data_IF_675618382843
#
_entry.id   IF_675618382843
#
_cell.length_a   1.000
_cell.length_b   1.000
_cell.length_c   1.000
_cell.angle_alpha   90.00
_cell.angle_beta   90.00
_cell.angle_gamma   90.00
#
_symmetry.space_group_name_H-M   'P 1'
#
loop_
_entity.id
_entity.type
_entity.pdbx_description
1 polymer ?
#
# COMPACT_ATOMS: atom_id res chain seq x y z
N UNK A 1 -10.85 52.88 -43.60
CA UNK A 1 -9.93 52.93 -42.47
C UNK A 1 -10.06 51.97 -41.28
N UNK A 2 -9.83 50.47 -41.82
CA UNK A 2 -9.27 49.59 -41.01
C UNK A 2 -8.66 49.23 -39.78
N UNK A 3 -8.93 49.79 -38.12
CA UNK A 3 -7.85 49.63 -37.51
C UNK A 3 -7.72 48.12 -37.36
N UNK A 4 -6.00 48.00 -37.29
CA UNK A 4 -5.08 46.62 -36.80
C UNK A 4 -5.56 46.63 -36.00
N UNK A 5 -6.31 45.59 -34.90
CA UNK A 5 -5.92 45.13 -34.03
C UNK A 5 -4.85 44.15 -33.57
N UNK A 6 -3.85 45.26 -32.99
CA UNK A 6 -2.37 44.40 -32.90
C UNK A 6 -2.82 43.73 -32.03
N UNK A 7 -2.39 42.31 -32.13
CA UNK A 7 -2.39 41.08 -30.88
C UNK A 7 -1.73 41.56 -30.23
N UNK A 8 -1.76 41.69 -28.79
CA UNK A 8 -1.22 41.66 -28.20
C UNK A 8 -0.10 40.31 -27.52
N UNK A 9 1.32 40.62 -27.46
CA UNK A 9 1.82 39.17 -26.97
C UNK A 9 1.46 38.91 -25.83
N UNK A 10 1.67 37.28 -25.91
CA UNK A 10 1.28 36.81 -24.45
C UNK A 10 2.14 36.82 -23.44
N UNK A 11 1.58 37.28 -22.01
CA UNK A 11 2.73 37.67 -21.00
C UNK A 11 3.76 36.76 -20.98
N UNK A 12 5.11 37.11 -20.79
CA UNK A 12 6.04 36.14 -20.62
C UNK A 12 6.21 35.87 -19.42
N UNK A 13 6.56 34.62 -19.11
CA UNK A 13 6.91 33.81 -17.59
C UNK A 13 8.03 34.38 -17.33
N UNK A 14 7.96 34.61 -15.68
CA UNK A 14 8.77 35.22 -14.67
C UNK A 14 9.72 34.08 -14.71
N UNK A 15 11.03 34.72 -14.67
CA UNK A 15 12.05 33.47 -14.33
C UNK A 15 12.36 32.36 -12.68
N UNK A 16 12.14 31.41 -13.22
CA UNK A 16 11.67 30.77 -11.59
C UNK A 16 10.61 29.88 -11.54
N UNK A 17 9.06 30.29 -12.55
CA UNK A 17 7.93 29.72 -12.93
C UNK A 17 8.26 28.19 -12.57
N UNK A 18 7.37 27.94 -12.33
CA UNK A 18 7.00 26.14 -12.29
C UNK A 18 6.66 25.50 -13.88
N UNK A 19 7.50 24.52 -14.37
CA UNK A 19 6.74 23.99 -15.76
C UNK A 19 4.97 24.05 -15.53
N UNK A 20 4.31 24.65 -16.53
CA UNK A 20 2.53 24.63 -16.20
C UNK A 20 2.22 22.91 -15.82
N UNK A 21 3.06 22.08 -16.08
CA UNK A 21 2.30 20.54 -15.69
C UNK A 21 2.57 20.57 -14.23
N UNK A 22 4.07 20.92 -14.06
CA UNK A 22 3.97 20.62 -11.95
C UNK A 22 3.15 21.34 -11.42
N UNK A 23 2.66 22.60 -11.69
CA UNK A 23 1.79 23.30 -11.16
C UNK A 23 0.13 23.04 -11.69
N UNK A 24 0.46 22.11 -12.37
CA UNK A 24 -1.37 21.30 -12.84
C UNK A 24 -1.53 20.43 -11.93
N UNK A 25 -0.43 19.77 -11.66
CA UNK A 25 -0.15 18.85 -10.91
C UNK A 25 -0.14 19.10 -9.15
N UNK A 26 0.55 20.15 -8.73
CA UNK A 26 0.18 20.74 -7.41
C UNK A 26 -1.43 21.47 -7.06
N UNK A 27 -1.93 21.80 -7.87
CA UNK A 27 -3.19 22.02 -7.73
C UNK A 27 -4.21 21.40 -7.67
N UNK A 28 -4.11 19.86 -8.36
CA UNK A 28 -4.54 18.77 -8.69
C UNK A 28 -4.66 17.80 -6.98
N UNK A 29 -3.36 17.84 -6.48
CA UNK A 29 -3.30 17.70 -5.14
C UNK A 29 -3.67 18.27 -3.96
N UNK A 30 -3.70 19.75 -4.29
CA UNK A 30 -4.51 20.74 -3.23
C UNK A 30 -5.71 20.45 -3.28
N UNK A 31 -6.18 20.26 -4.54
CA UNK A 31 -7.87 20.03 -4.32
C UNK A 31 -8.52 19.07 -3.98
N UNK A 32 -7.43 17.92 -4.07
CA UNK A 32 -7.51 16.57 -3.37
C UNK A 32 -7.84 16.61 -2.09
N UNK A 33 -6.59 17.61 -1.43
CA UNK A 33 -6.76 17.56 0.18
C UNK A 33 -7.96 18.87 1.07
N UNK A 34 -8.37 19.76 -0.21
CA UNK A 34 -9.51 20.65 0.37
C UNK A 34 -10.86 19.93 0.48
N UNK A 35 -10.84 19.01 -0.57
CA UNK A 35 -12.20 18.85 -1.34
C UNK A 35 -12.46 17.17 -0.54
N UNK A 36 -11.40 16.45 -0.87
CA UNK A 36 -11.49 15.56 -0.11
C UNK A 36 -10.68 14.37 1.33
N UNK A 37 -10.10 15.28 0.92
CA UNK A 37 -9.04 15.54 2.76
C UNK A 37 -7.63 14.37 2.48
N UNK A 38 -7.72 13.77 1.28
CA UNK A 38 -6.35 12.61 0.74
C UNK A 38 -5.43 13.55 0.30
N UNK A 39 -4.50 13.35 1.27
CA UNK A 39 -2.71 14.09 0.99
C UNK A 39 -1.77 13.36 0.24
N UNK A 40 -1.92 13.26 -0.82
CA UNK A 40 -0.40 13.16 -1.81
C UNK A 40 0.69 14.17 -2.33
N UNK A 41 0.38 14.92 -1.26
CA UNK A 41 1.31 16.03 -1.68
C UNK A 41 2.74 15.37 -1.55
N UNK A 42 3.42 14.84 -0.45
CA UNK A 42 4.15 14.03 0.24
C UNK A 42 4.56 12.64 -1.00
N UNK A 43 4.02 12.38 -1.95
CA UNK A 43 4.25 11.25 -2.87
C UNK A 43 5.48 11.79 -3.99
N UNK A 44 5.82 11.09 -4.67
CA UNK A 44 7.18 11.05 -5.18
C UNK A 44 6.28 11.36 -6.55
N UNK A 45 7.19 12.86 -6.99
CA UNK A 45 6.65 13.33 -8.32
C UNK A 45 6.33 12.31 -9.58
N UNK A 46 7.42 11.60 -9.94
CA UNK A 46 7.32 10.67 -11.07
C UNK A 46 6.08 9.98 -10.80
N UNK A 47 5.95 9.33 -9.94
CA UNK A 47 4.89 8.17 -9.30
C UNK A 47 3.43 8.69 -9.72
N UNK A 48 3.39 9.86 -9.23
CA UNK A 48 1.99 10.78 -9.29
C UNK A 48 1.99 10.72 -10.89
N UNK A 49 2.70 11.46 -11.51
CA UNK A 49 2.28 11.69 -12.73
C UNK A 49 2.39 10.49 -13.95
N UNK A 50 2.95 9.29 -13.46
CA UNK A 50 2.51 7.73 -14.17
C UNK A 50 1.39 7.08 -13.82
N UNK A 51 0.77 7.20 -12.69
CA UNK A 51 -0.47 6.92 -12.30
C UNK A 51 -1.01 7.90 -13.20
N UNK A 52 -1.25 8.86 -12.74
CA UNK A 52 -2.38 10.05 -13.48
C UNK A 52 -2.72 9.98 -14.97
N UNK A 53 -1.39 9.52 -15.66
CA UNK A 53 -1.80 9.32 -17.17
C UNK A 53 -2.57 8.69 -17.21
N UNK A 54 -2.54 7.31 -16.77
CA UNK A 54 -3.71 6.02 -16.80
C UNK A 54 -5.02 6.74 -16.66
N UNK A 55 -4.84 7.45 -16.08
CA UNK A 55 -6.15 7.75 -15.48
C UNK A 55 -7.02 8.90 -16.56
N UNK A 56 -5.75 9.70 -17.05
CA UNK A 56 -6.13 10.58 -18.09
C UNK A 56 -6.41 10.29 -19.11
N UNK A 57 -5.78 9.01 -20.24
CA UNK A 57 -6.07 8.41 -20.92
C UNK A 57 -7.70 7.79 -21.12
N UNK A 58 -7.90 7.15 -20.01
CA UNK A 58 -9.32 6.75 -19.35
C UNK A 58 -10.36 7.34 -19.07
N UNK A 59 -10.11 8.72 -19.04
CA UNK A 59 -11.13 9.87 -18.60
C UNK A 59 -11.39 10.33 -20.00
N UNK A 60 -10.06 10.80 -21.13
CA UNK A 60 -10.27 11.35 -22.04
C UNK A 60 -9.80 12.89 -21.90
N UNK A 61 -8.98 13.18 -20.18
CA UNK A 61 -8.79 14.23 -19.88
C UNK A 61 -7.15 14.51 -20.66
N UNK A 62 -7.11 15.50 -21.30
CA UNK A 62 -5.82 16.01 -22.31
C UNK A 62 -4.68 17.21 -20.87
N UNK A 63 -5.29 17.46 -20.02
CA UNK A 63 -4.38 18.25 -19.31
C UNK A 63 -4.62 17.58 -17.72
N UNK A 64 -3.61 17.81 -17.13
CA UNK A 64 -4.37 17.79 -15.30
C UNK A 64 -4.95 18.15 -14.74
N UNK A 65 -5.40 19.66 -15.33
CA UNK A 65 -6.13 21.00 -15.16
C UNK A 65 -7.50 20.51 -15.81
N UNK A 66 -7.25 19.79 -16.90
CA UNK A 66 -9.21 19.00 -17.08
C UNK A 66 -9.23 17.90 -16.51
N UNK A 67 -7.84 16.96 -16.02
CA UNK A 67 -8.35 16.25 -14.93
C UNK A 67 -8.78 16.56 -13.61
N UNK A 68 -8.03 17.47 -13.05
CA UNK A 68 -8.51 18.05 -11.91
C UNK A 68 -10.12 19.11 -11.92
N UNK A 69 -10.99 19.57 -13.36
CA UNK A 69 -12.18 19.79 -13.36
C UNK A 69 -13.51 18.85 -13.20
N UNK A 70 -12.48 17.53 -13.99
CA UNK A 70 -13.38 16.49 -13.73
C UNK A 70 -13.52 15.81 -12.54
N UNK A 71 -12.35 16.00 -11.46
CA UNK A 71 -12.17 15.38 -10.35
C UNK A 71 -13.26 16.22 -9.28
N UNK A 72 -13.14 17.52 -9.53
CA UNK A 72 -14.21 18.66 -8.92
C UNK A 72 -15.39 18.26 -8.85
N UNK A 73 -15.96 17.60 -10.11
CA UNK A 73 -17.67 18.12 -10.48
C UNK A 73 -18.18 16.15 -10.59
N UNK A 74 -17.43 15.38 -10.80
CA UNK A 74 -17.48 13.82 -11.63
C UNK A 74 -17.20 13.17 -10.11
N UNK A 75 -18.36 12.25 -9.57
CA UNK A 75 -17.68 11.51 -8.27
C UNK A 75 -16.68 10.30 -8.88
N UNK A 76 -17.03 9.97 -9.97
CA UNK A 76 -16.72 8.78 -11.09
C UNK A 76 -15.26 9.10 -11.23
N UNK A 77 -14.64 10.04 -11.22
CA UNK A 77 -13.49 10.64 -11.91
C UNK A 77 -12.39 10.83 -10.69
N UNK A 78 -13.05 11.19 -9.53
CA UNK A 78 -12.72 11.55 -8.18
C UNK A 78 -12.11 9.80 -7.71
N UNK A 79 -13.36 8.86 -7.45
CA UNK A 79 -12.70 7.68 -7.54
C UNK A 79 -11.79 6.86 -8.34
N UNK A 80 -11.91 6.93 -9.76
CA UNK A 80 -11.15 6.83 -10.56
C UNK A 80 -9.47 7.55 -9.92
N UNK A 81 -9.38 8.70 -10.00
CA UNK A 81 -7.80 9.08 -9.27
C UNK A 81 -7.79 8.69 -8.25
N UNK A 82 -8.39 8.04 -7.17
CA UNK A 82 -8.11 7.90 -5.88
C UNK A 82 -7.63 6.27 -5.94
N UNK A 83 -8.07 5.56 -6.69
CA UNK A 83 -8.13 4.17 -6.61
C UNK A 83 -6.66 4.32 -7.63
N UNK A 84 -6.05 4.50 -8.42
CA UNK A 84 -4.90 4.66 -9.52
C UNK A 84 -4.13 5.40 -8.38
N UNK A 85 -4.14 6.47 -7.15
CA UNK A 85 -2.75 6.75 -6.70
C UNK A 85 -2.95 5.97 -5.37
N UNK A 86 -3.71 4.81 -4.96
CA UNK A 86 -3.28 4.08 -3.75
C UNK A 86 -2.97 2.64 -4.42
N UNK A 87 -2.43 2.30 -3.13
CA UNK A 87 -1.53 1.17 -3.56
C UNK A 87 -2.73 -0.64 -4.36
N UNK A 88 -2.23 -0.68 -5.94
CA UNK A 88 -3.42 -1.68 -6.49
C UNK A 88 -3.40 -2.93 -5.40
N UNK A 89 -4.79 -3.37 -5.68
CA UNK A 89 -4.85 -4.62 -4.96
C UNK A 89 -4.05 -5.66 -5.52
N UNK A 90 -3.77 -6.78 -4.17
CA UNK A 90 -2.68 -7.79 -4.90
C UNK A 90 -3.34 -8.61 -5.11
N UNK A 91 -2.69 -9.91 -5.35
CA UNK A 91 -3.89 -11.22 -6.00
C UNK A 91 -3.44 -12.28 -4.57
N UNK A 92 -4.06 -13.31 -4.43
CA UNK A 92 -3.54 -14.42 -3.57
C UNK A 92 -2.28 -14.80 -4.26
N UNK A 93 -0.96 -15.03 -2.90
CA UNK A 93 0.28 -15.43 -3.58
C UNK A 93 0.73 -14.93 -4.72
N UNK A 94 0.21 -13.65 -5.19
CA UNK A 94 1.10 -13.44 -6.36
C UNK A 94 2.33 -13.00 -6.70
N UNK A 95 3.33 -12.52 -5.13
CA UNK A 95 4.76 -12.36 -5.05
C UNK A 95 5.31 -13.15 -4.67
N UNK A 96 5.85 -14.23 -5.60
CA UNK A 96 6.44 -15.63 -5.11
C UNK A 96 7.85 -14.86 -4.18
N UNK A 97 8.98 -13.87 -4.39
CA UNK A 97 10.09 -13.72 -3.60
C UNK A 97 9.64 -13.18 -2.29
N UNK A 98 7.90 -12.41 -1.86
CA UNK A 98 8.04 -11.52 -0.92
C UNK A 98 7.28 -12.98 -0.36
N UNK A 99 6.72 -13.72 -0.29
CA UNK A 99 5.70 -14.91 0.02
C UNK A 99 6.98 -15.96 0.63
N UNK A 100 8.15 -16.09 0.04
CA UNK A 100 9.62 -16.76 0.57
C UNK A 100 9.99 -15.81 1.40
N UNK A 101 10.32 -14.58 1.12
CA UNK A 101 11.10 -14.00 2.26
C UNK A 101 10.21 -13.76 3.74
N UNK A 102 9.04 -13.83 3.62
CA UNK A 102 7.66 -14.03 4.78
C UNK A 102 7.89 -15.20 5.23
N UNK A 103 7.80 -16.21 4.64
CA UNK A 103 8.00 -17.79 5.34
C UNK A 103 9.47 -17.94 6.03
N UNK A 104 10.61 -17.23 5.67
CA UNK A 104 11.90 -17.00 6.08
C UNK A 104 11.38 -16.61 7.61
N UNK A 105 10.94 -15.43 7.72
CA UNK A 105 11.43 -13.88 8.72
C UNK A 105 10.26 -14.56 10.06
N UNK A 106 8.81 -15.09 9.46
CA UNK A 106 7.38 -14.90 10.34
C UNK A 106 8.19 -16.14 11.93
N UNK A 107 8.36 -17.29 11.12
CA UNK A 107 9.09 -18.22 12.53
C UNK A 107 10.32 -17.38 13.76
N UNK A 108 11.01 -16.79 12.83
CA UNK A 108 12.04 -16.32 13.72
C UNK A 108 11.83 -15.01 14.60
N UNK A 109 10.85 -14.17 13.86
CA UNK A 109 10.33 -12.87 14.90
C UNK A 109 9.16 -13.06 15.82
N UNK A 110 8.20 -14.02 15.57
CA UNK A 110 7.00 -14.47 16.27
C UNK A 110 6.92 -15.76 17.15
N UNK A 111 7.68 -16.17 17.18
CA UNK A 111 7.60 -17.51 17.85
C UNK A 111 8.09 -17.35 19.53
N UNK A 112 9.17 -16.12 19.72
CA UNK A 112 9.18 -15.52 21.26
C UNK A 112 8.31 -14.62 21.75
N UNK A 113 7.08 -14.24 20.96
CA UNK A 113 6.23 -13.59 21.22
C UNK A 113 4.86 -14.73 22.16
N UNK A 114 4.24 -14.34 23.25
CA UNK A 114 3.18 -15.03 23.65
C UNK A 114 1.74 -14.94 22.88
N UNK A 115 1.51 -13.42 22.37
CA UNK A 115 0.83 -12.95 21.67
C UNK A 115 0.98 -11.81 20.32
N UNK A 116 1.52 -12.46 19.49
CA UNK A 116 2.40 -11.35 18.78
C UNK A 116 1.54 -10.58 17.79
N UNK A 117 1.63 -9.75 17.09
CA UNK A 117 1.24 -8.27 16.59
C UNK A 117 1.41 -8.04 15.02
N UNK A 118 0.86 -8.64 14.22
CA UNK A 118 1.73 -8.49 12.43
C UNK A 118 1.10 -7.24 12.19
N UNK A 119 1.72 -5.63 11.66
CA UNK A 119 1.04 -5.05 10.94
C UNK A 119 1.27 -4.95 9.24
N UNK A 120 0.01 -5.12 8.53
CA UNK A 120 -0.08 -4.78 7.46
C UNK A 120 -0.01 -3.62 7.08
N UNK A 121 1.18 -2.46 6.99
CA UNK A 121 0.93 -1.34 6.35
C UNK A 121 0.39 -0.94 5.47
N UNK A 122 -0.80 0.03 5.15
CA UNK A 122 -1.21 -0.17 3.59
C UNK A 122 -1.32 -1.19 2.49
N UNK A 123 -2.49 -2.06 3.52
CA UNK A 123 -2.00 -3.20 2.78
C UNK A 123 -3.21 -3.21 1.57
N UNK A 124 -2.01 -3.99 0.59
CA UNK A 124 -2.87 -4.45 -0.83
C UNK A 124 -4.11 -4.45 -0.90
N UNK A 125 -4.98 -4.93 0.03
CA UNK A 125 -6.32 -5.39 0.23
C UNK A 125 -6.37 -6.68 0.88
N UNK A 126 -7.79 -7.29 0.37
CA UNK A 126 -7.65 -9.23 1.45
C UNK A 126 -6.52 -10.03 1.03
N UNK A 127 -6.29 -9.85 -0.67
CA UNK A 127 -5.60 -11.12 -0.85
C UNK A 127 -3.99 -10.92 -0.26
N UNK A 128 -3.69 -10.09 0.33
CA UNK A 128 -2.38 -10.17 0.54
C UNK A 128 -2.23 -10.31 1.92
N UNK A 129 -3.28 -9.98 3.22
CA UNK A 129 -4.05 -10.47 4.72
C UNK A 129 -4.12 -11.51 4.54
N UNK A 130 -5.13 -12.17 3.37
CA UNK A 130 -5.09 -13.86 3.51
C UNK A 130 -3.62 -14.33 3.43
N UNK A 131 -2.91 -14.20 2.23
CA UNK A 131 -1.66 -15.36 2.14
C UNK A 131 -0.70 -14.46 3.32
N UNK A 132 -0.94 -13.92 4.22
CA UNK A 132 0.20 -13.57 5.37
C UNK A 132 -0.83 -14.97 6.41
N UNK A 133 -2.18 -14.93 6.89
CA UNK A 133 -2.87 -15.50 7.08
C UNK A 133 -3.13 -16.95 6.92
N UNK A 134 -3.28 -17.24 5.83
CA UNK A 134 -2.29 -18.71 5.42
C UNK A 134 -0.90 -19.48 5.79
N UNK A 135 0.03 -18.14 5.77
CA UNK A 135 1.27 -18.29 5.99
C UNK A 135 1.33 -18.88 7.49
N UNK A 136 0.98 -18.07 8.42
CA UNK A 136 1.45 -18.09 9.93
C UNK A 136 0.23 -19.65 10.60
N UNK A 137 -0.55 -19.98 9.75
CA UNK A 137 -1.41 -21.07 9.80
C UNK A 137 -0.52 -22.35 9.24
N UNK A 138 0.38 -22.45 7.97
CA UNK A 138 1.39 -23.12 7.63
C UNK A 138 2.58 -23.11 8.84
N UNK A 139 2.65 -22.38 9.73
CA UNK A 139 3.74 -22.36 10.62
C UNK A 139 3.20 -22.55 11.79
N UNK A 140 1.86 -22.62 11.96
CA UNK A 140 1.27 -23.02 13.32
C UNK A 140 1.11 -21.64 14.22
N UNK A 141 1.34 -20.51 13.49
CA UNK A 141 1.01 -19.30 14.52
C UNK A 141 0.20 -18.72 14.22
N UNK A 142 -1.12 -19.22 13.33
CA UNK A 142 -2.65 -18.53 13.55
C UNK A 142 -3.30 -18.53 14.68
N UNK A 143 -3.34 -19.89 15.20
CA UNK A 143 -3.58 -19.80 16.63
C UNK A 143 -3.27 -18.64 17.88
N UNK A 144 -2.28 -17.43 17.94
CA UNK A 144 -1.87 -16.83 18.64
C UNK A 144 -1.45 -14.97 18.26
N UNK A 145 -1.44 -15.41 17.00
CA UNK A 145 -1.10 -14.17 16.28
C UNK A 145 -2.34 -13.29 15.59
N UNK A 146 -2.56 -11.64 16.32
CA UNK A 146 -3.06 -10.71 15.76
C UNK A 146 -2.63 -10.41 14.37
N UNK A 147 -3.30 -10.44 12.92
CA UNK A 147 -3.18 -9.80 12.12
C UNK A 147 -3.71 -8.09 11.84
N UNK A 148 -2.88 -7.17 12.33
CA UNK A 148 -3.64 -5.95 12.01
C UNK A 148 -3.33 -5.14 10.46
N UNK A 149 -4.56 -5.34 9.68
CA UNK A 149 -4.63 -4.80 8.15
C UNK A 149 -5.06 -3.44 8.37
N UNK A 150 -4.10 -2.70 7.48
CA UNK A 150 -4.71 -1.01 7.26
C UNK A 150 -4.37 -0.76 5.93
N UNK A 151 -5.98 0.07 5.50
CA UNK A 151 -6.14 0.60 4.19
C UNK A 151 -6.51 2.32 4.44
N UNK A 152 -6.00 3.01 3.44
CA UNK A 152 -6.25 4.36 3.07
C UNK A 152 -7.64 4.44 3.11
N UNK A 153 -8.82 4.41 2.91
CA UNK A 153 -10.07 4.77 2.67
C UNK A 153 -11.02 3.67 3.25
N UNK A 154 -12.08 4.18 3.50
CA UNK A 154 -13.40 3.38 4.03
C UNK A 154 -13.79 2.22 2.75
N UNK A 155 -13.45 3.11 1.43
CA UNK A 155 -13.87 2.03 0.37
C UNK A 155 -13.29 0.68 -0.04
N UNK A 156 -11.51 1.19 0.35
CA UNK A 156 -10.61 -0.24 0.29
C UNK A 156 -11.27 -1.05 1.50
N UNK A 157 -11.81 -0.09 2.77
CA UNK A 157 -11.99 -1.38 3.97
C UNK A 157 -13.13 -2.26 3.90
N UNK A 158 -14.15 -1.88 3.23
CA UNK A 158 -15.54 -2.23 2.95
C UNK A 158 -14.99 -3.62 1.84
N UNK A 159 -14.20 -3.22 0.53
CA UNK A 159 -13.99 -3.99 -0.17
C UNK A 159 -13.04 -5.40 0.19
N UNK A 160 -11.82 -5.17 1.46
CA UNK A 160 -11.40 -6.21 1.92
C UNK A 160 -12.16 -6.35 2.99
N UNK A 161 -13.59 -6.16 3.62
CA UNK A 161 -13.88 -6.85 4.55
C UNK A 161 -14.96 -8.35 4.04
N UNK A 162 -15.71 -7.47 2.45
CA UNK A 162 -16.50 -8.63 1.68
C UNK A 162 -15.61 -9.28 0.71
N UNK A 163 -14.02 -9.76 0.99
CA UNK A 163 -13.46 -9.65 -0.22
C UNK A 163 -13.86 -11.64 -0.15
N UNK A 164 -13.93 -12.12 -1.42
CA UNK A 164 -14.19 -13.04 -1.97
C UNK A 164 -13.45 -13.50 -3.39
N UNK A 165 -13.24 -14.57 -3.65
CA UNK A 165 -12.72 -15.37 -4.80
C UNK A 165 -13.89 -16.17 -5.61
N UNK A 166 -13.53 -16.10 -6.73
CA UNK A 166 -14.66 -16.99 -7.51
C UNK A 166 -13.70 -18.24 -7.94
N UNK A 167 -14.87 -19.57 -7.92
CA UNK A 167 -13.92 -20.44 -8.05
C UNK A 167 -13.63 -21.01 -8.85
N UNK A 168 -14.21 -20.11 -10.05
CA UNK A 168 -13.60 -20.17 -11.39
C UNK A 168 -11.63 -19.90 -11.50
N UNK A 169 -11.43 -18.84 -10.76
CA UNK A 169 -10.58 -18.80 -10.40
C UNK A 169 -9.04 -19.88 -9.71
N UNK A 170 -9.86 -20.38 -8.82
CA UNK A 170 -9.07 -21.56 -7.98
C UNK A 170 -8.39 -22.27 -8.36
N UNK A 171 -7.92 -22.51 -10.10
CA UNK A 171 -6.91 -23.17 -10.66
C UNK A 171 -5.84 -22.68 -10.75
N UNK A 172 -5.88 -20.85 -10.90
CA UNK A 172 -4.73 -20.27 -11.10
C UNK A 172 -4.01 -19.91 -9.90
N UNK A 173 -5.00 -19.61 -8.93
CA UNK A 173 -4.83 -19.02 -7.39
C UNK A 173 -3.87 -20.71 -7.01
N UNK A 174 -4.28 -21.87 -6.82
CA UNK A 174 -3.73 -22.77 -6.76
C UNK A 174 -2.18 -23.10 -6.75
N UNK A 175 -1.98 -22.51 -8.65
CA UNK A 175 -0.53 -22.60 -9.20
C UNK A 175 0.05 -21.69 -8.49
N UNK A 176 -0.39 -20.26 -8.31
CA UNK A 176 0.20 -19.28 -7.49
C UNK A 176 0.90 -20.18 -6.04
N UNK A 177 -0.37 -20.68 -5.47
CA UNK A 177 0.01 -20.84 -3.84
C UNK A 177 1.14 -21.67 -4.00
N UNK A 178 1.61 -23.01 -5.04
CA UNK A 178 2.41 -23.90 -5.00
C UNK A 178 3.48 -23.40 -5.53
N UNK A 179 3.77 -22.15 -6.30
CA UNK A 179 4.65 -21.73 -6.45
C UNK A 179 5.65 -20.74 -5.42
N UNK A 180 4.17 -20.54 -4.70
CA UNK A 180 5.10 -19.60 -3.75
C UNK A 180 5.53 -20.80 -2.53
N UNK A 181 5.56 -22.20 -2.88
CA UNK A 181 5.98 -23.07 -1.91
C UNK A 181 5.10 -23.33 -0.54
N UNK A 182 3.81 -23.01 -1.28
CA UNK A 182 2.62 -23.34 -0.74
C UNK A 182 2.59 -25.13 -0.79
N UNK A 183 2.07 -26.54 0.47
CA UNK A 183 1.97 -27.42 0.43
C UNK A 183 0.77 -28.27 0.67
N UNK A 184 0.13 -28.86 -0.87
CA UNK A 184 -1.16 -29.27 -0.51
C UNK A 184 -2.15 -28.70 -1.18
N UNK A 185 -3.60 -28.67 -0.54
CA UNK A 185 -4.78 -27.80 -1.57
C UNK A 185 -4.97 -26.33 -0.98
N UNK A 186 -4.75 -25.56 -1.64
CA UNK A 186 -4.98 -23.94 -1.42
C UNK A 186 -6.37 -23.85 -0.50
N UNK A 187 -7.53 -24.78 -1.58
CA UNK A 187 -8.91 -25.12 -0.92
C UNK A 187 -9.58 -25.49 0.93
N UNK A 188 -7.79 -26.28 1.27
CA UNK A 188 -7.77 -26.34 2.51
C UNK A 188 -7.69 -24.72 3.29
N UNK A 189 -7.86 -23.91 3.09
CA UNK A 189 -7.62 -22.72 3.72
C UNK A 189 -8.71 -21.81 3.54
N UNK A 190 -9.74 -22.48 2.52
CA UNK A 190 -10.91 -21.55 2.12
C UNK A 190 -12.19 -22.12 2.35
N UNK A 191 -13.31 -21.56 2.63
CA UNK A 191 -14.45 -22.06 2.95
C UNK A 191 -15.44 -21.63 1.62
N UNK A 192 -15.56 -22.55 0.86
CA UNK A 192 -16.99 -22.84 -0.26
C UNK A 192 -18.16 -22.15 0.28
N UNK A 193 -19.06 -21.56 -0.63
CA UNK A 193 -20.36 -20.98 -0.52
C UNK A 193 -20.91 -20.67 -1.40
N UNK A 194 -22.04 -21.53 -2.94
CA UNK A 194 -21.72 -20.97 -4.21
C UNK A 194 -21.10 -21.47 -5.05
N UNK A 195 -20.79 -20.20 -5.60
CA UNK A 195 -19.48 -20.32 -7.06
C UNK A 195 -18.53 -19.40 -6.16
N UNK A 196 -18.55 -19.00 -5.03
CA UNK A 196 -17.13 -18.53 -4.55
C UNK A 196 -16.84 -18.34 -3.15
N UNK A 197 -15.63 -18.26 -2.75
CA UNK A 197 -14.45 -19.14 -1.58
C UNK A 197 -14.61 -17.13 -0.81
N UNK A 198 -14.23 -17.74 0.66
CA UNK A 198 -13.61 -16.99 1.61
C UNK A 198 -12.96 -17.44 2.37
N UNK A 199 -11.94 -16.95 2.85
CA UNK A 199 -11.24 -17.48 3.92
C UNK A 199 -11.53 -18.17 5.09
N UNK A 200 -11.18 -19.23 5.63
CA UNK A 200 -11.89 -19.66 6.96
C UNK A 200 -12.06 -18.77 7.54
N UNK A 201 -13.09 -18.90 8.23
CA UNK A 201 -13.53 -18.11 9.86
C UNK A 201 -12.13 -18.12 10.92
N UNK A 202 -11.72 -19.11 10.92
CA UNK A 202 -11.08 -18.94 12.20
C UNK A 202 -9.67 -18.25 11.78
N UNK A 203 -9.37 -18.03 10.61
CA UNK A 203 -8.23 -17.26 9.78
C UNK A 203 -8.76 -15.69 9.86
N UNK A 204 -9.80 -15.86 9.24
CA UNK A 204 -10.22 -14.48 9.23
C UNK A 204 -10.51 -13.83 10.67
N UNK A 205 -11.23 -14.26 11.22
CA UNK A 205 -11.28 -13.95 12.70
C UNK A 205 -10.02 -13.26 13.58
N UNK A 206 -8.82 -13.88 12.95
CA UNK A 206 -7.38 -12.81 13.43
C UNK A 206 -6.70 -11.78 12.53
N UNK A 207 -7.70 -11.50 11.75
CA UNK A 207 -7.41 -10.27 10.70
C UNK A 207 -8.58 -9.06 11.14
N UNK A 208 -7.54 -8.02 11.74
CA UNK A 208 -8.31 -6.51 11.96
C UNK A 208 -8.35 -5.68 11.17
N UNK A 209 -9.36 -5.70 10.38
CA UNK A 209 -9.36 -4.32 9.19
C UNK A 209 -9.56 -3.41 10.32
N UNK A 210 -8.80 -2.08 9.40
CA UNK A 210 -8.89 -0.52 10.36
C UNK A 210 -8.64 0.11 9.16
N UNK A 211 -9.41 1.50 8.81
CA UNK A 211 -8.94 2.57 7.89
C UNK A 211 -7.94 2.90 8.30
N UNK A 212 -6.77 3.53 7.84
CA UNK A 212 -5.25 4.04 8.98
C UNK A 212 -4.54 4.69 7.78
N UNK A 213 -4.33 6.41 8.04
CA UNK A 213 -3.45 7.12 7.06
C UNK A 213 -1.48 7.23 7.32
N UNK A 214 -0.49 6.80 6.84
CA UNK A 214 0.83 6.62 6.99
C UNK A 214 0.94 8.14 6.87
N UNK A 215 0.03 8.82 6.56
CA UNK A 215 0.18 10.83 6.34
C UNK A 215 0.53 10.72 7.04
N UNK A 216 -1.20 10.91 8.07
CA UNK A 216 -1.50 11.98 9.50
C UNK A 216 -1.52 11.49 10.22
N UNK A 217 -1.73 10.07 10.72
CA UNK A 217 -1.66 9.04 11.81
C UNK A 217 -0.53 8.64 12.72
N UNK A 218 -0.64 9.13 13.86
CA UNK A 218 0.51 8.37 14.69
C UNK A 218 0.28 7.22 15.35
N UNK A 219 1.35 6.88 15.67
CA UNK A 219 1.75 5.59 16.35
C UNK A 219 0.76 4.82 17.42
N UNK A 220 0.29 3.32 17.16
CA UNK A 220 -0.82 2.72 17.87
C UNK A 220 -0.94 1.49 18.54
N UNK A 221 0.14 1.09 18.47
CA UNK A 221 0.36 -0.19 18.98
C UNK A 221 1.77 -0.76 19.13
N UNK A 222 1.83 -1.77 19.66
CA UNK A 222 3.82 -2.63 19.74
C UNK A 222 3.75 -3.78 19.06
N UNK A 223 4.31 -3.80 17.93
CA UNK A 223 3.89 -4.62 16.68
C UNK A 223 5.71 -5.14 16.89
N UNK A 224 5.77 -7.08 16.72
CA UNK A 224 6.71 -7.50 16.52
C UNK A 224 6.95 -7.88 14.93
N UNK A 225 5.85 -7.88 14.32
CA UNK A 225 6.52 -7.36 12.92
C UNK A 225 5.92 -6.51 11.98
N UNK A 226 6.20 -5.45 11.49
CA UNK A 226 5.61 -4.10 10.31
C UNK A 226 5.90 -5.09 8.97
N UNK A 227 5.29 -4.71 7.98
CA UNK A 227 5.42 -4.93 6.58
C UNK A 227 4.53 -3.72 5.87
N UNK A 228 5.59 -2.97 4.94
CA UNK A 228 5.10 -1.68 3.68
C UNK A 228 6.04 -2.19 2.99
N UNK A 229 5.44 -2.60 1.93
CA UNK A 229 6.40 -2.88 0.72
C UNK A 229 6.20 -2.55 -0.43
N UNK A 230 4.81 -2.36 -0.64
CA UNK A 230 3.90 -1.64 -1.58
C UNK A 230 3.55 -0.11 -1.65
N UNK A 231 3.18 0.11 -0.51
CA UNK A 231 3.12 1.85 -0.22
C UNK A 231 4.35 2.55 -0.47
N UNK A 232 5.45 2.17 0.24
CA UNK A 232 6.49 2.89 0.27
C UNK A 232 7.31 3.39 -0.76
N UNK A 233 7.53 2.76 -2.06
CA UNK A 233 7.83 3.27 -3.22
C UNK A 233 7.45 4.37 -3.64
N UNK A 234 5.88 5.10 -3.77
CA UNK A 234 4.99 6.16 -3.61
C UNK A 234 5.46 6.92 -2.68
N UNK A 235 6.43 6.77 -2.07
CA UNK A 235 6.56 8.27 -0.90
C UNK A 235 8.06 8.77 -1.41
N UNK A 236 7.56 10.07 -1.55
CA UNK A 236 9.14 10.98 -1.79
C UNK A 236 9.70 10.95 -0.23
N UNK A 237 10.91 11.25 -0.83
CA UNK A 237 12.13 11.02 1.06
C UNK A 237 11.71 11.78 1.83
N UNK A 238 10.56 13.15 2.13
CA UNK A 238 10.26 13.27 3.19
C UNK A 238 9.50 12.50 4.06
N UNK A 239 8.04 11.94 3.11
CA UNK A 239 7.09 11.29 3.61
C UNK A 239 7.66 10.10 3.85
N UNK A 240 8.52 9.43 3.24
CA UNK A 240 9.07 8.14 3.69
C UNK A 240 10.16 8.09 5.01
N UNK A 241 10.15 9.26 5.13
CA UNK A 241 11.30 8.86 6.14
C UNK A 241 10.56 9.51 7.80
N UNK A 242 9.14 9.98 7.67
CA UNK A 242 8.10 9.87 8.29
C UNK A 242 7.47 8.82 9.00
N UNK A 243 7.12 8.17 7.73
CA UNK A 243 6.43 6.84 7.80
C UNK A 243 7.64 5.73 8.74
N UNK A 244 9.12 6.15 8.16
CA UNK A 244 9.91 4.74 8.74
C UNK A 244 9.74 5.33 10.41
N UNK A 245 10.15 6.24 10.85
CA UNK A 245 10.09 7.04 12.10
C UNK A 245 8.48 6.30 12.64
N UNK A 246 7.62 6.85 12.16
CA UNK A 246 6.39 5.88 12.88
C UNK A 246 6.45 4.66 12.52
N UNK A 247 7.03 3.91 12.04
CA UNK A 247 7.32 2.17 12.36
C UNK A 247 8.00 2.09 13.16
N UNK A 248 9.17 3.10 12.88
CA UNK A 248 10.56 2.28 14.37
C UNK A 248 9.15 3.04 15.86
N UNK A 249 8.48 4.13 16.06
CA UNK A 249 7.86 4.15 17.07
C UNK A 249 6.78 3.04 17.09
N UNK A 250 6.15 2.14 16.58
CA UNK A 250 4.98 1.37 16.50
C UNK A 250 5.66 -0.05 16.86
N UNK A 251 6.56 -0.27 16.15
CA UNK A 251 7.86 -1.76 16.69
C UNK A 251 7.92 -1.87 17.84
N UNK A 252 7.90 -2.96 18.46
CA UNK A 252 8.29 -3.94 19.88
C UNK A 252 9.29 -4.39 19.67
N UNK A 253 10.66 -3.61 20.68
CA UNK A 253 11.88 -4.05 21.23
C UNK A 253 12.16 -5.10 20.38
N UNK A 254 13.39 -5.61 19.68
CA UNK A 254 13.53 -6.60 18.50
C UNK A 254 12.24 -6.90 17.98
N UNK A 255 11.32 -6.28 17.65
CA UNK A 255 10.67 -6.74 16.61
C UNK A 255 10.98 -6.51 15.28
N UNK A 256 10.23 -7.02 14.17
CA UNK A 256 11.02 -6.95 12.70
C UNK A 256 10.21 -6.06 11.47
N UNK A 257 11.01 -5.69 10.59
CA UNK A 257 10.50 -4.55 9.66
C UNK A 257 10.77 -5.02 8.55
N UNK A 258 10.00 -5.31 7.55
CA UNK A 258 9.99 -5.43 6.34
C UNK A 258 9.89 -4.20 5.33
N UNK A 259 10.69 -3.94 4.06
CA UNK A 259 10.59 -2.66 3.60
C UNK A 259 10.64 -2.90 1.68
N UNK A 260 10.56 -2.52 1.14
CA UNK A 260 10.50 -2.12 -0.26
C UNK A 260 11.82 -2.10 -0.89
N UNK A 261 12.79 -1.81 -0.12
CA UNK A 261 14.40 -1.15 -0.37
C UNK A 261 15.00 -1.09 1.19
N UNK A 262 15.98 -0.93 1.00
CA UNK A 262 17.17 -1.02 2.27
C UNK A 262 17.06 0.59 2.73
N UNK A 263 17.11 1.06 4.06
CA UNK A 263 17.44 2.33 4.41
C UNK A 263 18.11 2.95 3.39
N UNK A 264 18.22 4.67 3.35
CA UNK A 264 18.67 5.51 2.87
C UNK A 264 20.31 5.67 3.56
N UNK A 265 21.75 5.62 3.33
CA UNK A 265 22.88 5.30 3.64
C UNK A 265 22.57 6.42 4.70
N UNK A 266 21.95 7.78 4.39
CA UNK A 266 21.69 9.29 5.41
C UNK A 266 20.71 8.72 6.56
N UNK A 267 19.87 7.37 6.14
CA UNK A 267 19.08 7.80 7.31
C UNK A 267 19.38 7.39 8.89
N UNK A 268 19.74 8.08 9.95
CA UNK A 268 19.52 7.76 11.32
C UNK A 268 18.87 6.83 12.02
N UNK A 269 17.87 6.06 11.34
CA UNK A 269 16.92 5.27 12.10
C UNK A 269 17.93 3.71 11.75
N UNK A 270 18.89 3.89 10.48
CA UNK A 270 19.31 2.58 10.10
C UNK A 270 20.13 1.86 10.62
N UNK A 271 20.68 3.04 11.86
CA UNK A 271 21.93 2.42 13.34
C UNK A 271 21.03 1.43 14.04
N UNK A 272 19.41 2.31 14.60
CA UNK A 272 19.06 1.04 15.12
C UNK A 272 18.32 -0.16 14.69
N UNK A 273 18.59 -0.55 13.59
CA UNK A 273 18.45 -2.27 13.07
C UNK A 273 19.52 -3.00 12.25
N UNK A 274 19.22 -4.22 12.49
CA UNK A 274 20.23 -5.20 11.96
C UNK A 274 19.23 -5.87 11.00
N UNK A 275 20.72 -6.28 10.04
CA UNK A 275 19.60 -6.64 8.52
C UNK A 275 19.12 -8.52 9.33
N UNK A 276 18.39 -9.31 8.97
CA UNK A 276 17.49 -10.17 9.25
C UNK A 276 18.06 -11.24 8.04
N UNK A 277 17.71 -10.64 7.11
CA UNK A 277 17.86 -11.31 5.47
C UNK A 277 19.04 -11.14 4.89
N UNK A 278 20.27 -11.51 4.61
CA UNK A 278 21.26 -11.08 4.14
C UNK A 278 20.96 -10.50 2.49
N UNK A 279 21.58 -8.81 2.46
CA UNK A 279 21.00 -8.43 1.19
C UNK A 279 19.54 -7.97 0.77
N UNK A 280 18.29 -8.55 1.85
CA UNK A 280 17.09 -8.74 1.79
C UNK A 280 16.49 -6.90 2.52
N UNK A 281 15.47 -6.35 2.57
CA UNK A 281 15.37 -5.42 3.30
C UNK A 281 14.59 -5.32 4.42
N UNK A 282 14.53 -6.23 4.88
CA UNK A 282 14.38 -7.18 5.86
C UNK A 282 15.03 -6.74 7.56
N UNK A 283 14.79 -6.57 8.21
CA UNK A 283 15.57 -6.01 9.92
C UNK A 283 15.03 -6.40 10.57
N UNK A 284 15.81 -6.27 11.91
CA UNK A 284 15.48 -6.75 12.93
C UNK A 284 15.86 -5.25 14.02
N UNK A 285 15.06 -4.44 15.18
CA UNK A 285 15.03 -3.34 16.05
C UNK A 285 16.01 -4.17 16.95
N UNK A 286 17.36 -3.25 17.52
CA UNK A 286 18.22 -3.73 18.16
C UNK A 286 17.72 -3.18 19.62
N UNK A 287 17.23 -2.49 19.91
CA UNK A 287 16.52 -1.95 21.35
C UNK A 287 15.03 -1.34 20.96
#
# INVERSE_FOLDING_TARGET
>A
MAAVMEAAEPPQRQPGTPAVEELELALLLEALVQCYGYDFRGHERAVLRHKLAAVMVRLGARTLSSLQDLVLHDHGAMAAVLRALHVPPAALFDDAPEVAQLRAVLGACLHGAALPKVWLADCAGAMQAWTLAILLREQQLDGRTEIFATVPSDEQLAEAQDASVALADLPALQENYVRCGGQGALLGHLLVQGERATLLPQLRSRITWAQYNLVTDASCNEFQLIVCRRALPDFGPMLRRRVLRLFHDSLAPFGALGLDRPFDADDPLAASYQPLLPQLPWYRRTA
#
